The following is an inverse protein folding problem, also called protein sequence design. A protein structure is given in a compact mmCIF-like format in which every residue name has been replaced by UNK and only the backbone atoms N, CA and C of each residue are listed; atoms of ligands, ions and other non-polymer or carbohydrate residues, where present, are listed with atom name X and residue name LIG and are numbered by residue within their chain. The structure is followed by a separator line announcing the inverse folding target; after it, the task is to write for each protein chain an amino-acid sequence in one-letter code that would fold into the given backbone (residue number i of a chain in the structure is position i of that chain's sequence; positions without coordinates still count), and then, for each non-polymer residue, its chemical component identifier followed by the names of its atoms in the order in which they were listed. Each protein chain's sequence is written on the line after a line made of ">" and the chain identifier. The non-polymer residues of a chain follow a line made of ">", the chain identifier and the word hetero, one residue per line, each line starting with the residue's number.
data_IF_990887396383
#
_entry.id   IF_990887396383
#
_cell.length_a   1.000
_cell.length_b   1.000
_cell.length_c   1.000
_cell.angle_alpha   90.00
_cell.angle_beta   90.00
_cell.angle_gamma   90.00
#
_symmetry.space_group_name_H-M   'P 1'
#
loop_
_entity.id
_entity.type
_entity.pdbx_description
1 polymer ?
#
# COMPACT_ATOMS: atom_id res chain seq x y z
N UNK A 1 -52.23 -15.96 25.87
CA UNK A 1 -53.11 -15.16 24.74
C UNK A 1 -53.37 -13.75 25.06
N UNK A 2 -52.40 -12.97 23.98
CA UNK A 2 -52.51 -11.91 23.87
C UNK A 2 -51.58 -11.74 22.44
N UNK A 3 -52.57 -10.99 21.16
CA UNK A 3 -52.29 -10.86 20.11
C UNK A 3 -51.60 -9.82 19.51
N UNK A 4 -50.53 -10.00 19.08
CA UNK A 4 -49.90 -9.14 17.41
C UNK A 4 -50.47 -7.81 17.16
N UNK A 5 -49.90 -6.94 16.35
CA UNK A 5 -49.87 -6.06 15.90
C UNK A 5 -48.52 -5.74 14.82
N UNK A 6 -48.92 -6.13 14.09
CA UNK A 6 -48.20 -5.97 12.63
C UNK A 6 -48.34 -4.57 11.59
N UNK A 7 -47.66 -3.50 11.72
CA UNK A 7 -47.55 -2.30 10.96
C UNK A 7 -46.66 -2.41 9.73
N UNK A 8 -47.40 -2.40 8.55
CA UNK A 8 -46.38 -2.59 7.20
C UNK A 8 -46.24 -0.85 7.00
N UNK A 9 -45.19 -0.70 6.88
CA UNK A 9 -44.92 0.71 6.02
C UNK A 9 -44.89 0.36 4.26
N UNK A 10 -45.25 0.95 3.91
CA UNK A 10 -45.08 0.87 2.79
C UNK A 10 -44.57 2.10 1.92
N UNK A 11 -43.25 1.72 1.54
CA UNK A 11 -42.77 2.97 0.73
C UNK A 11 -42.62 3.17 -1.19
N UNK A 12 -43.38 4.10 -1.51
CA UNK A 12 -43.93 4.60 -2.75
C UNK A 12 -42.53 5.39 -3.75
N UNK A 13 -42.29 4.13 -4.95
CA UNK A 13 -41.55 5.34 -5.44
C UNK A 13 -41.80 6.01 -6.72
N UNK A 14 -41.27 7.18 -6.65
CA UNK A 14 -41.76 8.02 -7.56
C UNK A 14 -40.55 8.57 -8.76
N UNK A 15 -40.76 7.26 -9.48
CA UNK A 15 -39.36 8.02 -11.19
C UNK A 15 -40.05 9.33 -11.51
N UNK A 16 -38.98 10.15 -11.64
CA UNK A 16 -38.66 11.17 -12.44
C UNK A 16 -37.98 11.05 -13.60
N UNK A 17 -39.17 10.38 -14.78
CA UNK A 17 -38.10 11.11 -16.12
C UNK A 17 -37.81 12.75 -16.40
N UNK A 18 -36.94 12.85 -16.57
CA UNK A 18 -36.90 14.21 -17.64
C UNK A 18 -36.51 13.83 -19.11
N UNK A 19 -37.39 13.89 -20.27
CA UNK A 19 -36.50 13.95 -21.48
C UNK A 19 -36.50 15.54 -21.87
N UNK A 20 -35.06 15.97 -22.80
CA UNK A 20 -35.10 16.77 -23.29
C UNK A 20 -34.70 16.77 -25.05
N UNK A 21 -35.70 16.22 -25.41
CA UNK A 21 -35.64 16.32 -27.02
C UNK A 21 -34.63 18.14 -27.55
N UNK A 22 -33.42 17.66 -28.71
CA UNK A 22 -33.81 17.82 -29.95
C UNK A 22 -33.73 19.48 -30.33
N UNK A 23 -32.81 19.51 -31.06
CA UNK A 23 -32.94 20.35 -32.75
C UNK A 23 -32.02 20.40 -33.50
N UNK A 24 -31.85 20.08 -34.75
CA UNK A 24 -31.30 19.96 -35.78
C UNK A 24 -31.04 21.13 -36.29
N UNK A 25 -29.74 21.66 -37.30
CA UNK A 25 -29.50 22.06 -38.64
C UNK A 25 -28.71 22.73 -38.87
N UNK A 26 -27.76 22.69 -40.40
CA UNK A 26 -26.89 23.07 -41.00
C UNK A 26 -25.75 22.44 -41.26
N UNK A 27 -25.90 22.01 -42.30
CA UNK A 27 -24.56 22.03 -43.56
C UNK A 27 -24.91 22.97 -44.60
N UNK A 28 -24.02 23.41 -45.15
CA UNK A 28 -23.33 23.14 -46.35
C UNK A 28 -22.18 23.62 -46.69
N UNK A 29 -20.78 22.65 -47.14
CA UNK A 29 -20.84 22.95 -48.50
C UNK A 29 -19.87 23.89 -48.76
N UNK A 30 -18.70 23.66 -49.23
CA UNK A 30 -18.09 23.18 -51.02
C UNK A 30 -16.35 24.33 -50.42
N UNK A 31 -15.51 23.00 -50.67
CA UNK A 31 -14.64 23.09 -51.91
C UNK A 31 -13.26 24.40 -52.23
N UNK A 32 -12.10 24.27 -51.32
CA UNK A 32 -11.11 24.23 -52.86
C UNK A 32 -9.57 23.69 -52.41
N UNK A 33 -9.36 22.81 -53.47
CA UNK A 33 -7.67 22.72 -53.31
C UNK A 33 -6.36 23.29 -52.90
N UNK A 34 -5.45 22.43 -52.81
CA UNK A 34 -4.15 22.64 -53.37
C UNK A 34 -3.55 23.24 -52.36
N UNK A 35 -2.27 21.98 -52.13
CA UNK A 35 -0.88 22.40 -51.54
C UNK A 35 -0.26 21.65 -50.67
N UNK A 36 0.54 20.94 -51.63
CA UNK A 36 1.78 19.94 -50.92
C UNK A 36 2.51 20.59 -50.58
N UNK A 37 2.98 20.10 -49.06
CA UNK A 37 3.76 20.53 -47.97
C UNK A 37 4.13 19.76 -46.83
N UNK A 38 4.58 18.51 -46.91
CA UNK A 38 5.07 17.90 -45.47
C UNK A 38 5.77 18.34 -44.66
N UNK A 39 5.87 18.71 -43.81
CA UNK A 39 7.10 18.46 -42.08
C UNK A 39 6.54 17.97 -41.19
N UNK A 40 7.26 16.43 -41.25
CA UNK A 40 7.13 15.91 -40.33
C UNK A 40 6.95 16.43 -39.14
N UNK A 41 5.89 17.10 -38.08
CA UNK A 41 5.81 16.95 -36.88
C UNK A 41 6.15 16.11 -36.09
N UNK A 42 7.41 15.92 -35.26
CA UNK A 42 7.67 15.27 -34.06
C UNK A 42 6.70 15.77 -33.07
N UNK A 43 6.01 15.03 -33.02
CA UNK A 43 5.36 14.79 -31.51
C UNK A 43 6.19 15.54 -30.42
N UNK A 44 5.88 15.99 -29.75
CA UNK A 44 7.06 16.39 -28.64
C UNK A 44 6.36 15.33 -27.33
N UNK A 45 7.63 14.43 -27.06
CA UNK A 45 6.80 13.87 -26.24
C UNK A 45 7.15 14.75 -25.11
N UNK A 46 6.04 14.70 -23.79
CA UNK A 46 6.39 15.29 -22.36
C UNK A 46 7.16 15.27 -22.01
N UNK A 47 7.78 15.32 -20.95
CA UNK A 47 8.84 15.30 -19.97
C UNK A 47 7.95 13.85 -19.52
N UNK A 48 8.95 12.75 -19.96
CA UNK A 48 8.88 11.41 -19.62
C UNK A 48 9.36 11.65 -17.80
N UNK A 49 8.15 11.38 -17.03
CA UNK A 49 8.33 11.53 -15.52
C UNK A 49 8.83 10.13 -15.69
N UNK A 50 10.37 9.86 -15.07
CA UNK A 50 10.86 8.06 -14.78
C UNK A 50 9.95 7.80 -14.00
N UNK A 51 9.74 6.14 -14.04
CA UNK A 51 8.97 5.69 -13.31
C UNK A 51 9.48 5.64 -11.95
N UNK A 52 8.99 5.85 -10.87
CA UNK A 52 9.25 5.70 -9.65
C UNK A 52 9.97 4.57 -9.20
N UNK A 53 11.61 5.17 -9.82
CA UNK A 53 12.60 3.90 -8.78
C UNK A 53 12.12 3.42 -7.27
N UNK A 54 11.10 3.29 -6.91
CA UNK A 54 10.63 2.11 -5.76
C UNK A 54 12.03 1.42 -4.74
N UNK A 55 12.93 1.42 -5.05
CA UNK A 55 14.28 0.96 -4.72
C UNK A 55 14.88 2.34 -3.18
N UNK A 56 13.69 1.17 -2.34
CA UNK A 56 14.25 1.20 -0.96
C UNK A 56 16.09 1.16 -1.14
N UNK A 57 16.59 2.16 -0.38
CA UNK A 57 18.08 2.00 -0.72
C UNK A 57 18.49 1.96 1.13
N UNK A 58 19.56 1.57 0.91
CA UNK A 58 19.80 1.45 2.88
C UNK A 58 20.38 2.62 3.11
N UNK A 59 20.33 3.31 2.60
CA UNK A 59 20.80 4.98 2.72
C UNK A 59 19.49 5.69 3.53
N UNK A 60 18.73 5.19 3.51
CA UNK A 60 17.09 5.43 4.06
C UNK A 60 16.94 4.76 5.45
N UNK A 61 17.61 3.48 5.95
CA UNK A 61 17.47 2.98 6.73
C UNK A 61 18.61 3.62 8.24
N UNK A 62 17.92 4.00 9.20
CA UNK A 62 19.02 5.01 9.56
C UNK A 62 19.07 6.02 9.49
N UNK A 63 18.95 6.90 8.89
CA UNK A 63 18.87 8.44 8.50
C UNK A 63 17.15 9.02 9.52
N UNK A 64 17.99 10.03 10.26
CA UNK A 64 17.10 10.66 11.47
C UNK A 64 16.01 11.28 10.41
N UNK A 65 14.37 11.60 10.86
CA UNK A 65 13.52 12.33 10.36
C UNK A 65 12.96 12.99 11.23
N UNK A 66 12.60 14.49 11.21
CA UNK A 66 11.77 14.99 11.98
C UNK A 66 11.11 15.53 11.36
N UNK A 67 9.82 16.41 12.62
CA UNK A 67 8.14 16.79 11.70
C UNK A 67 7.24 16.65 13.14
N UNK A 68 6.12 16.86 12.56
CA UNK A 68 4.81 16.41 13.67
C UNK A 68 4.24 15.26 14.02
N UNK A 69 4.16 15.01 15.06
CA UNK A 69 3.48 13.53 15.66
C UNK A 69 1.67 13.93 15.67
N UNK A 70 0.60 13.64 14.99
CA UNK A 70 -0.35 13.55 15.48
C UNK A 70 -1.19 12.07 15.86
N UNK A 71 -2.30 12.34 15.60
CA UNK A 71 -2.80 10.48 16.13
C UNK A 71 -4.20 10.59 15.62
N UNK A 72 -4.97 9.60 15.42
CA UNK A 72 -6.14 8.91 14.78
C UNK A 72 -6.87 7.85 15.44
N UNK A 73 -8.12 8.18 14.71
CA UNK A 73 -8.60 6.67 15.12
C UNK A 73 -8.89 5.43 14.16
N UNK A 74 -8.16 4.61 14.34
CA UNK A 74 -7.56 3.65 13.60
C UNK A 74 -8.66 2.23 13.94
N UNK A 75 -9.76 3.07 13.88
CA UNK A 75 -11.06 2.14 14.24
C UNK A 75 -11.21 0.82 13.50
N UNK A 76 -10.92 1.10 12.45
CA UNK A 76 -11.69 -0.01 11.65
C UNK A 76 -11.25 -0.71 10.43
N UNK A 77 -9.98 -0.39 10.18
CA UNK A 77 -9.13 -0.32 8.70
C UNK A 77 -8.35 -1.21 8.64
N UNK A 78 -7.81 -2.17 7.52
CA UNK A 78 -6.77 -2.42 7.51
C UNK A 78 -5.25 -1.64 7.35
N UNK A 79 -5.56 0.04 7.36
CA UNK A 79 -4.49 0.55 6.88
C UNK A 79 -4.23 0.57 5.26
N UNK A 80 -3.78 1.39 4.59
CA UNK A 80 -3.05 1.19 3.46
C UNK A 80 -2.41 0.12 2.78
N UNK A 81 -1.97 -0.55 4.01
CA UNK A 81 -0.25 -1.62 4.14
C UNK A 81 -1.69 -3.08 3.84
N UNK A 82 -3.11 -2.72 4.07
CA UNK A 82 -3.95 -3.95 4.00
C UNK A 82 -3.24 -5.23 4.81
N UNK A 83 -2.85 -4.89 6.00
CA UNK A 83 -2.27 -5.80 7.14
C UNK A 83 -3.68 -6.13 7.93
N UNK A 84 -4.35 -7.13 8.40
CA UNK A 84 -5.14 -7.94 9.07
C UNK A 84 -5.50 -6.82 10.35
N UNK A 85 -6.71 -6.46 10.92
CA UNK A 85 -6.22 -5.79 12.71
C UNK A 85 -5.57 -6.44 13.28
N UNK A 86 -5.02 -5.50 14.34
CA UNK A 86 -4.12 -5.80 15.44
C UNK A 86 -4.77 -5.00 17.00
N UNK A 87 -4.80 -5.74 17.46
CA UNK A 87 -4.63 -5.14 19.06
C UNK A 87 -3.08 -4.64 19.65
N UNK A 88 -2.25 -4.70 18.90
CA UNK A 88 -1.15 -3.77 18.99
C UNK A 88 -1.13 -2.42 18.59
N UNK A 89 -0.94 -1.32 19.67
CA UNK A 89 -1.35 0.16 19.50
C UNK A 89 -0.51 0.65 18.60
N UNK A 90 0.86 0.08 19.00
CA UNK A 90 2.19 0.91 18.29
C UNK A 90 2.55 0.78 16.74
N UNK A 91 1.10 1.24 16.20
CA UNK A 91 1.25 1.33 14.82
C UNK A 91 0.80 3.00 14.74
N UNK A 92 1.09 3.39 12.98
CA UNK A 92 0.97 4.61 12.93
C UNK A 92 1.02 4.67 11.35
N UNK A 93 0.66 5.74 10.80
CA UNK A 93 0.57 6.06 9.03
C UNK A 93 1.72 7.20 8.98
N UNK A 94 2.41 6.98 7.98
CA UNK A 94 3.52 7.33 7.55
C UNK A 94 3.21 8.19 6.32
N UNK A 95 3.48 9.70 6.37
CA UNK A 95 3.34 10.76 5.24
C UNK A 95 3.39 10.51 4.08
N UNK A 96 2.89 11.26 3.03
CA UNK A 96 2.91 10.51 1.93
C UNK A 96 4.65 11.07 0.70
N UNK A 97 5.15 11.97 1.36
CA UNK A 97 6.19 12.14 1.18
C UNK A 97 6.80 11.00 1.12
N UNK A 98 7.18 10.20 2.51
CA UNK A 98 8.13 9.27 3.10
C UNK A 98 7.20 8.03 2.43
N UNK A 99 5.98 8.00 1.54
CA UNK A 99 5.26 6.67 1.58
C UNK A 99 6.03 5.90 0.31
N UNK A 100 6.68 6.51 -1.06
CA UNK A 100 7.32 5.29 -1.52
C UNK A 100 6.65 4.66 -2.28
N UNK A 101 4.93 5.02 -2.30
CA UNK A 101 4.14 3.87 -3.39
C UNK A 101 4.17 2.20 -2.29
N UNK A 102 3.94 2.33 -1.03
CA UNK A 102 3.96 1.10 0.06
C UNK A 102 5.26 0.53 0.01
N UNK A 103 6.36 1.66 -0.24
CA UNK A 103 7.43 0.60 0.05
C UNK A 103 7.88 0.66 1.40
N UNK A 104 7.12 1.51 2.75
CA UNK A 104 7.58 1.85 3.68
C UNK A 104 6.64 0.74 4.56
N UNK A 105 6.17 0.10 4.00
CA UNK A 105 4.74 -0.93 4.94
C UNK A 105 5.91 -1.86 5.73
N UNK A 106 5.24 -2.06 6.95
CA UNK A 106 5.80 -3.13 7.68
C UNK A 106 6.90 -2.66 8.22
N UNK A 107 7.64 -1.45 8.19
CA UNK A 107 8.76 -1.00 8.39
C UNK A 107 8.27 -0.55 10.00
N UNK A 108 9.47 -0.52 10.77
CA UNK A 108 9.38 -0.21 12.44
C UNK A 108 10.07 1.33 12.25
N UNK A 109 9.89 2.03 13.07
CA UNK A 109 10.75 3.45 13.66
C UNK A 109 10.69 3.50 14.80
N UNK A 110 11.57 3.50 15.16
CA UNK A 110 11.93 4.53 16.74
C UNK A 110 11.58 6.17 17.02
N UNK A 111 10.56 5.96 17.55
CA UNK A 111 10.20 8.00 17.60
C UNK A 111 10.36 8.44 19.01
N UNK A 112 10.51 9.38 19.04
CA UNK A 112 11.17 10.22 20.28
C UNK A 112 10.58 11.59 20.10
N UNK A 113 9.81 12.04 21.13
CA UNK A 113 8.65 12.67 21.38
C UNK A 113 9.26 14.27 22.38
N UNK A 114 8.89 14.94 22.58
CA UNK A 114 9.32 16.35 22.89
C UNK A 114 9.85 16.05 24.37
N UNK A 115 9.32 15.50 25.33
CA UNK A 115 10.12 15.40 26.63
C UNK A 115 11.64 14.16 26.63
N UNK A 116 11.71 13.99 25.52
CA UNK A 116 12.39 12.29 25.70
C UNK A 116 12.18 11.24 25.98
N UNK A 117 10.68 11.45 25.52
CA UNK A 117 9.90 9.41 25.80
C UNK A 117 9.92 9.19 24.07
N UNK A 118 9.86 7.90 24.63
CA UNK A 118 10.75 6.72 23.21
C UNK A 118 8.82 6.29 23.03
N UNK A 119 8.73 5.60 21.75
CA UNK A 119 8.14 4.18 21.38
C UNK A 119 8.39 3.75 19.80
N UNK A 120 8.25 2.79 19.87
CA UNK A 120 8.82 1.65 18.60
C UNK A 120 7.38 1.64 18.24
N UNK A 121 7.11 2.01 16.51
CA UNK A 121 5.75 2.00 15.92
C UNK A 121 6.03 1.45 14.71
N UNK A 122 5.27 0.45 14.21
CA UNK A 122 5.04 0.14 13.06
C UNK A 122 4.55 0.26 11.96
N UNK A 123 5.04 0.80 10.75
CA UNK A 123 4.27 1.50 9.64
C UNK A 123 3.21 0.74 9.01
N UNK A 124 2.09 1.14 9.18
CA UNK A 124 0.33 -0.12 8.95
C UNK A 124 -0.29 1.26 7.96
N UNK A 125 0.19 2.63 7.58
CA UNK A 125 -1.23 3.19 6.80
C UNK A 125 -0.20 4.39 6.19
N UNK A 126 -1.14 5.04 5.21
CA UNK A 126 -0.46 6.36 4.93
C UNK A 126 -1.65 7.11 5.16
N UNK A 127 -0.63 8.27 5.38
CA UNK A 127 -1.33 9.47 5.84
C UNK A 127 -1.22 10.84 4.39
N UNK A 128 -2.12 10.86 3.43
CA UNK A 128 -1.97 11.36 2.42
C UNK A 128 -1.84 12.71 2.56
N UNK A 129 -2.72 13.64 4.04
CA UNK A 129 -2.76 14.79 4.30
C UNK A 129 -1.36 15.67 5.30
N UNK A 130 -0.57 14.18 5.60
CA UNK A 130 0.57 14.99 6.36
C UNK A 130 1.80 15.32 5.81
N UNK A 131 1.78 16.27 6.67
CA UNK A 131 2.99 17.27 6.10
C UNK A 131 4.39 16.18 6.12
N UNK A 132 5.84 16.41 5.35
CA UNK A 132 7.00 15.84 5.49
C UNK A 132 7.60 15.86 6.78
N UNK A 133 7.90 14.47 6.84
CA UNK A 133 8.15 14.00 8.38
C UNK A 133 7.47 13.37 9.33
N UNK A 134 6.02 13.85 8.92
CA UNK A 134 5.26 13.55 10.04
C UNK A 134 4.57 12.26 9.86
N UNK A 135 4.22 11.96 11.11
CA UNK A 135 3.45 10.63 11.29
C UNK A 135 2.34 10.46 11.92
N UNK A 136 1.29 10.12 11.70
CA UNK A 136 0.26 9.86 12.59
C UNK A 136 -0.13 8.43 13.40
N UNK A 137 -0.56 8.75 14.52
CA UNK A 137 0.02 7.96 15.14
C UNK A 137 -1.59 6.84 15.89
N UNK A 138 -1.48 5.70 16.11
CA UNK A 138 -2.72 5.01 17.18
C UNK A 138 -2.57 6.03 18.14
N UNK A 139 -3.80 6.20 18.74
CA UNK A 139 -3.78 7.47 20.00
C UNK A 139 -3.59 6.69 21.40
N UNK A 140 -3.27 5.95 21.64
CA UNK A 140 -2.22 5.07 22.75
C UNK A 140 -0.84 4.54 22.45
N UNK A 141 -0.56 4.79 21.01
CA UNK A 141 1.06 5.01 20.70
C UNK A 141 1.55 6.67 21.16
N UNK A 142 0.71 7.04 20.77
CA UNK A 142 0.90 8.67 21.00
C UNK A 142 1.17 9.15 22.27
N UNK A 143 -0.03 9.13 22.91
CA UNK A 143 0.44 8.73 24.33
C UNK A 143 1.31 8.47 24.95
N UNK A 144 2.42 7.33 24.48
CA UNK A 144 3.26 7.27 25.46
C UNK A 144 4.41 8.86 24.75
N UNK A 145 4.22 9.15 23.79
CA UNK A 145 5.03 10.22 23.27
C UNK A 145 4.48 11.75 24.44
N UNK A 146 3.77 12.07 24.50
CA UNK A 146 2.72 13.21 25.35
C UNK A 146 1.18 12.89 25.43
N UNK A 147 0.90 13.71 26.73
CA UNK A 147 -0.98 14.03 26.80
C UNK A 147 -1.61 13.74 25.60
N UNK A 148 -2.83 13.16 25.48
CA UNK A 148 -3.40 13.20 23.98
C UNK A 148 -3.66 14.52 23.91
N UNK A 149 -4.25 15.80 24.98
CA UNK A 149 -4.77 16.81 24.73
C UNK A 149 -4.01 18.08 24.00
N UNK A 150 -2.49 17.45 23.74
CA UNK A 150 -1.73 18.21 23.04
C UNK A 150 -2.53 18.38 21.46
N UNK A 151 -2.31 17.47 20.97
CA UNK A 151 -3.19 16.88 19.21
C UNK A 151 -2.16 16.75 19.03
N UNK A 152 -1.01 18.01 18.92
CA UNK A 152 0.18 17.50 17.88
C UNK A 152 1.80 17.84 18.36
N UNK A 153 2.04 17.04 18.35
CA UNK A 153 3.76 16.96 19.31
C UNK A 153 4.76 17.20 18.02
N UNK A 154 6.13 18.17 18.57
CA UNK A 154 7.06 17.68 17.70
C UNK A 154 7.90 16.45 18.18
N UNK A 155 8.52 15.87 16.85
CA UNK A 155 8.96 14.27 17.04
C UNK A 155 10.20 14.40 16.18
N UNK A 156 11.28 13.29 16.60
CA UNK A 156 12.40 13.21 15.36
C UNK A 156 12.09 11.23 15.47
N UNK A 157 12.12 10.82 14.38
CA UNK A 157 12.36 9.63 14.58
C UNK A 157 12.70 8.65 13.38
N UNK A 158 13.11 7.44 13.78
CA UNK A 158 14.40 6.34 12.13
C UNK A 158 14.06 5.13 12.10
N UNK A 159 14.24 4.74 11.18
CA UNK A 159 13.57 3.24 10.80
C UNK A 159 14.32 2.36 11.51
N UNK A 160 14.34 1.33 11.72
CA UNK A 160 14.55 1.05 12.46
C UNK A 160 14.47 -0.97 12.27
N UNK A 161 15.13 -1.98 12.76
CA UNK A 161 14.51 -3.31 12.12
C UNK A 161 13.12 -3.78 13.76
N UNK A 162 12.78 -4.08 12.83
CA UNK A 162 11.40 -4.42 14.01
C UNK A 162 11.57 -5.51 15.01
N UNK A 163 10.84 -5.90 15.40
CA UNK A 163 11.22 -7.53 17.00
C UNK A 163 10.49 -8.29 16.26
N UNK A 164 10.52 -8.60 15.20
CA UNK A 164 9.56 -9.51 14.45
C UNK A 164 9.65 -11.17 15.16
N UNK A 165 9.56 -11.48 15.93
CA UNK A 165 9.39 -13.14 15.99
C UNK A 165 8.68 -13.97 14.64
N UNK A 166 9.39 -15.31 14.84
CA UNK A 166 9.22 -16.22 14.15
C UNK A 166 9.65 -16.23 12.27
N UNK A 167 9.51 -16.87 11.49
CA UNK A 167 10.14 -16.67 10.47
C UNK A 167 9.15 -15.98 9.94
N UNK A 168 9.39 -15.23 8.50
CA UNK A 168 8.27 -14.21 7.64
C UNK A 168 7.24 -14.95 7.23
N UNK A 169 6.19 -14.36 6.89
CA UNK A 169 4.67 -15.23 6.27
C UNK A 169 4.17 -14.56 4.74
N UNK A 170 3.63 -15.18 4.05
CA UNK A 170 3.56 -14.33 2.46
C UNK A 170 1.95 -14.93 2.79
N UNK A 171 0.97 -13.92 2.50
CA UNK A 171 -0.37 -13.88 1.99
C UNK A 171 -0.55 -14.07 0.27
N UNK A 172 -1.66 -14.78 0.20
CA UNK A 172 -2.16 -14.25 -1.17
C UNK A 172 -3.34 -13.47 -1.36
N UNK A 173 -3.59 -12.52 -1.64
CA UNK A 173 -4.58 -11.64 -2.18
C UNK A 173 -6.17 -12.24 -2.51
N UNK A 174 -7.41 -11.53 -1.83
CA UNK A 174 -8.44 -12.21 -2.26
C UNK A 174 -8.38 -12.14 -4.16
N UNK A 175 -8.87 -13.20 -4.25
CA UNK A 175 -9.23 -13.23 -5.64
C UNK A 175 -7.24 -14.02 -6.89
N UNK A 176 -6.50 -14.23 -5.90
CA UNK A 176 -5.27 -14.95 -6.42
C UNK A 176 -5.48 -16.30 -6.96
N UNK A 177 -5.07 -16.25 -7.75
CA UNK A 177 -5.07 -17.74 -8.66
C UNK A 177 -4.03 -18.00 -9.49
N UNK A 178 -3.82 -19.29 -10.07
CA UNK A 178 -2.69 -19.31 -10.85
C UNK A 178 -2.22 -18.84 -12.03
N UNK A 179 -3.76 -18.04 -11.92
CA UNK A 179 -3.02 -16.73 -13.46
C UNK A 179 -3.31 -15.48 -12.90
N UNK A 180 -3.81 -14.91 -12.43
CA UNK A 180 -3.33 -13.71 -11.51
C UNK A 180 -3.11 -13.55 -10.39
N UNK A 181 -1.73 -13.63 -9.73
CA UNK A 181 -1.64 -13.69 -8.39
C UNK A 181 -0.79 -12.25 -7.47
N UNK A 182 -1.13 -11.66 -6.47
CA UNK A 182 -1.11 -10.80 -5.56
C UNK A 182 -0.52 -11.30 -4.74
N UNK A 183 0.67 -11.43 -3.98
CA UNK A 183 1.71 -11.77 -2.73
C UNK A 183 1.80 -10.37 -1.88
N UNK A 184 1.34 -11.07 -0.87
CA UNK A 184 2.12 -10.26 0.04
C UNK A 184 2.90 -10.81 1.49
N UNK A 185 4.26 -9.85 1.75
CA UNK A 185 5.27 -10.35 2.76
C UNK A 185 4.90 -9.69 4.42
N UNK A 186 4.83 -10.68 4.92
CA UNK A 186 4.22 -10.55 6.58
C UNK A 186 5.59 -10.86 7.54
N UNK A 187 5.42 -10.26 8.82
CA UNK A 187 6.27 -11.17 9.49
C UNK A 187 7.47 -10.59 9.40
N UNK A 188 7.84 -9.59 8.27
CA UNK A 188 9.29 -9.34 8.03
C UNK A 188 10.09 -8.15 9.68
N UNK A 189 11.05 -8.66 9.89
CA UNK A 189 11.94 -7.42 10.51
C UNK A 189 12.37 -5.99 9.64
N UNK A 190 12.10 -6.36 8.11
CA UNK A 190 12.40 -5.31 7.27
C UNK A 190 11.92 -4.78 6.62
N UNK A 191 11.53 -3.96 5.77
CA UNK A 191 10.61 -3.71 4.83
C UNK A 191 11.15 -4.27 3.71
N UNK A 192 10.31 -5.01 2.52
CA UNK A 192 10.55 -5.40 1.50
C UNK A 192 11.24 -4.74 0.59
N UNK A 193 12.19 -4.68 0.13
CA UNK A 193 12.13 -4.06 -1.20
C UNK A 193 12.10 -4.14 -2.82
N UNK A 194 11.98 -5.92 -2.56
CA UNK A 194 12.13 -6.50 -4.12
C UNK A 194 10.91 -8.16 -3.69
N UNK A 195 10.45 -8.47 -4.50
CA UNK A 195 9.79 -9.41 -4.68
C UNK A 195 9.96 -10.57 -6.20
N UNK A 196 10.59 -11.63 -6.08
CA UNK A 196 11.11 -12.39 -6.94
C UNK A 196 10.27 -13.87 -7.37
N UNK A 197 10.05 -14.18 -8.51
CA UNK A 197 9.51 -15.60 -8.64
C UNK A 197 10.21 -16.90 -9.27
N UNK A 198 10.19 -17.37 -9.44
CA UNK A 198 10.33 -18.65 -9.99
C UNK A 198 10.00 -20.34 -10.00
N UNK A 199 9.70 -21.11 -11.55
CA UNK A 199 9.26 -21.87 -11.50
C UNK A 199 10.15 -23.35 -11.56
N UNK A 200 11.45 -22.74 -11.75
CA UNK A 200 12.71 -24.09 -11.77
C UNK A 200 13.79 -23.50 -10.79
N UNK A 201 13.02 -22.43 -10.17
CA UNK A 201 14.77 -22.24 -9.20
C UNK A 201 15.94 -21.49 -9.48
N UNK A 202 15.85 -21.56 -10.78
CA UNK A 202 17.20 -20.46 -11.87
C UNK A 202 16.72 -19.01 -12.19
N UNK A 203 15.32 -18.94 -12.74
CA UNK A 203 14.72 -18.38 -13.82
C UNK A 203 14.19 -16.95 -12.75
N UNK A 204 14.53 -16.12 -12.22
CA UNK A 204 13.50 -15.30 -11.18
C UNK A 204 13.32 -13.73 -11.87
N UNK A 205 11.88 -13.82 -11.89
CA UNK A 205 11.13 -12.88 -12.54
C UNK A 205 10.22 -12.01 -11.53
N UNK A 206 10.66 -10.55 -11.45
CA UNK A 206 10.34 -9.81 -10.47
C UNK A 206 8.78 -9.77 -10.33
N UNK A 207 7.80 -9.37 -9.22
CA UNK A 207 6.57 -9.49 -9.22
C UNK A 207 6.58 -7.48 -8.92
N UNK A 208 5.66 -6.80 -9.29
CA UNK A 208 5.69 -5.33 -9.28
C UNK A 208 5.05 -4.94 -8.16
N UNK A 209 5.61 -4.24 -7.38
CA UNK A 209 4.86 -3.52 -6.27
C UNK A 209 3.67 -2.55 -6.36
N UNK A 210 2.41 -2.96 -5.51
CA UNK A 210 1.50 -2.13 -5.77
C UNK A 210 1.15 -0.91 -4.22
N UNK A 211 0.88 0.26 -4.52
CA UNK A 211 0.52 0.71 -3.54
C UNK A 211 -0.06 0.70 -2.24
N UNK A 212 -1.06 -1.03 -2.12
CA UNK A 212 -1.34 -1.31 -1.31
C UNK A 212 -0.69 -2.44 -1.22
N UNK A 213 0.32 -2.41 -0.74
CA UNK A 213 1.78 -3.31 0.20
C UNK A 213 1.15 -4.87 -0.68
N UNK A 214 1.33 -5.02 -1.97
CA UNK A 214 1.37 -6.39 -2.56
C UNK A 214 2.39 -6.82 -3.70
N UNK A 215 2.59 -7.45 -4.10
CA UNK A 215 3.46 -7.90 -5.36
C UNK A 215 2.95 -8.64 -6.08
N UNK A 216 2.07 -8.06 -7.14
CA UNK A 216 1.34 -8.45 -8.43
C UNK A 216 2.16 -9.23 -9.41
N UNK A 217 1.95 -10.16 -9.68
CA UNK A 217 1.74 -11.10 -11.35
C UNK A 217 1.14 -10.96 -12.04
N UNK A 218 0.77 -10.11 -12.95
CA UNK A 218 -0.55 -10.10 -13.73
C UNK A 218 -0.46 -11.06 -14.53
N UNK A 219 0.27 -12.01 -15.21
CA UNK A 219 0.34 -13.67 -15.44
C UNK A 219 -0.02 -14.49 -14.53
N UNK A 220 0.02 -14.30 -13.19
CA UNK A 220 0.06 -15.36 -12.27
C UNK A 220 1.12 -16.16 -11.51
N UNK A 221 1.58 -16.84 -10.54
CA UNK A 221 2.72 -17.98 -10.54
C UNK A 221 2.47 -19.33 -11.24
N UNK A 222 1.21 -19.48 -12.04
CA UNK A 222 0.89 -20.87 -12.81
C UNK A 222 0.44 -21.87 -11.36
N UNK A 223 0.23 -22.99 -12.45
CA UNK A 223 -0.04 -24.41 -11.24
C UNK A 223 1.29 -24.60 -10.61
N UNK A 224 0.88 -25.46 -9.34
CA UNK A 224 1.97 -26.16 -8.16
C UNK A 224 2.92 -25.09 -7.91
N UNK A 225 3.71 -25.78 -7.40
CA UNK A 225 4.55 -24.54 -6.53
C UNK A 225 5.45 -23.51 -7.39
N UNK A 226 5.59 -22.78 -6.23
CA UNK A 226 6.58 -21.42 -7.24
C UNK A 226 7.53 -21.39 -5.60
N UNK A 227 8.75 -21.33 -6.41
CA UNK A 227 9.80 -20.25 -5.47
C UNK A 227 9.54 -19.03 -5.24
N UNK A 228 9.94 -18.26 -4.01
CA UNK A 228 9.62 -16.80 -4.16
C UNK A 228 11.27 -16.32 -3.65
N UNK A 229 11.96 -15.65 -4.13
CA UNK A 229 12.86 -14.42 -3.46
C UNK A 229 12.56 -13.13 -3.05
N UNK A 230 13.08 -12.94 -1.81
CA UNK A 230 12.41 -11.61 -1.01
C UNK A 230 13.53 -10.74 -1.16
N UNK A 231 13.87 -9.61 -1.16
CA UNK A 231 15.21 -8.97 -0.75
C UNK A 231 14.32 -7.39 -0.02
N UNK A 232 15.15 -7.93 1.24
CA UNK A 232 14.86 -6.69 2.35
C UNK A 232 15.50 -5.77 2.14
N UNK A 233 15.03 -3.77 2.95
CA UNK A 233 15.63 -2.77 2.36
C UNK A 233 17.26 -2.32 2.99
N UNK A 234 17.88 -3.79 3.78
CA UNK A 234 18.94 -3.99 4.06
C UNK A 234 19.63 -4.81 3.16
N UNK A 235 19.31 -5.26 1.86
CA UNK A 235 19.89 -5.89 0.85
C UNK A 235 19.93 -7.65 0.97
N UNK A 236 20.01 -7.92 2.04
CA UNK A 236 19.64 -9.27 3.12
C UNK A 236 18.61 -10.01 2.01
N UNK A 237 18.45 -11.48 1.57
CA UNK A 237 17.58 -12.33 0.67
C UNK A 237 16.97 -13.39 1.77
N UNK A 238 15.82 -13.27 1.54
CA UNK A 238 15.59 -15.29 1.38
C UNK A 238 14.60 -15.62 0.80
N UNK A 239 14.57 -17.05 0.28
CA UNK A 239 14.02 -18.05 -0.79
C UNK A 239 13.11 -19.11 -0.10
N UNK A 240 11.86 -19.02 -0.18
CA UNK A 240 10.87 -19.86 -0.13
C UNK A 240 10.33 -20.74 -1.03
N UNK A 241 9.63 -21.86 -1.05
CA UNK A 241 9.02 -22.14 -1.72
C UNK A 241 7.15 -22.09 -1.22
N UNK A 242 6.19 -21.89 -1.92
CA UNK A 242 4.72 -21.36 -1.58
C UNK A 242 4.52 -22.74 -2.66
N UNK A 243 3.29 -22.77 -1.99
CA UNK A 243 2.33 -24.09 -2.29
C UNK A 243 1.80 -23.15 -3.55
N UNK A 244 0.64 -24.27 -4.14
CA UNK A 244 -0.24 -23.39 -5.26
C UNK A 244 -1.28 -22.40 -5.10
N UNK A 245 -1.24 -21.57 -5.56
CA UNK A 245 -1.58 -20.55 -5.47
C UNK A 245 -3.64 -20.62 -5.02
N UNK A 246 -3.83 -20.22 -3.88
CA UNK A 246 -4.98 -20.27 -3.37
C UNK A 246 -5.81 -18.99 -2.37
N UNK A 247 -6.58 -17.91 -2.98
CA UNK A 247 -6.68 -16.96 -2.66
C UNK A 247 -7.09 -16.90 -1.11
N UNK A 248 -6.35 -15.85 -0.36
CA UNK A 248 -6.30 -15.50 1.40
C UNK A 248 -5.82 -16.27 1.69
N UNK A 249 -4.73 -17.52 1.41
CA UNK A 249 -3.84 -18.53 2.06
C UNK A 249 -2.69 -17.83 2.42
N UNK A 250 -2.62 -18.29 3.61
CA UNK A 250 -1.01 -17.47 4.71
C UNK A 250 -0.23 -18.77 4.85
N UNK A 251 0.69 -18.40 4.05
CA UNK A 251 1.98 -19.75 4.38
C UNK A 251 3.30 -19.14 5.39
N UNK A 252 3.95 -20.02 5.99
CA UNK A 252 4.53 -19.30 6.71
C UNK A 252 6.00 -19.55 5.82
N UNK A 253 6.91 -18.85 6.06
CA UNK A 253 8.40 -18.89 5.08
C UNK A 253 9.24 -19.85 6.25
N UNK A 254 10.49 -20.25 5.63
CA UNK A 254 11.21 -20.88 6.29
C UNK A 254 12.34 -20.28 7.16
N UNK A 255 12.36 -18.63 7.47
CA UNK A 255 13.41 -18.23 8.46
C UNK A 255 13.01 -16.59 8.50
N UNK A 256 14.04 -15.77 9.31
CA UNK A 256 13.55 -14.05 9.15
C UNK A 256 15.26 -13.50 8.90
N UNK A 257 14.58 -12.57 8.25
CA UNK A 257 16.16 -11.77 8.30
C UNK A 257 17.19 -11.51 9.56
N UNK A 258 18.05 -11.38 9.11
CA UNK A 258 18.83 -11.30 10.29
C UNK A 258 19.74 -9.88 10.70
#
# INVERSE_FOLDING_TARGET
>A
MIRIGQLGVTVALVSRLLACSGSDAGAPNESNRGGNGNPSGAAGAGPEHPPPTNVLTTEKFGEQHSGDGTFYDFASGAGACLYDKTSDFRIAALNAFDWAGSAWCGACADVTGPNGNQVRVRIVDECADCAKGQLDFHPEAFAVLAPKEQGRIAITWTFVACDAQGAVSYKFKDGSNPYWTALQVRNSRFPISKLETSKDGSNFVAAQRQDYNYFLNGNGFGAGTTQVRITAANGATLTDTLPEVQAELVVPGASQFQ
#
